data_IF_039242444269
#
_entry.id   IF_039242444269
#
_cell.length_a   1.000
_cell.length_b   1.000
_cell.length_c   1.000
_cell.angle_alpha   90.00
_cell.angle_beta   90.00
_cell.angle_gamma   90.00
#
_symmetry.space_group_name_H-M   'P 1'
#
loop_
_entity.id
_entity.type
_entity.pdbx_description
1 polymer ?
#
# COMPACT_ATOMS: atom_id res chain seq x y z
N UNK A 1 14.75 37.16 -49.10
CA UNK A 1 15.08 35.52 -50.35
C UNK A 1 16.20 34.70 -49.24
N UNK A 2 15.75 33.63 -49.41
CA UNK A 2 16.41 32.60 -49.04
C UNK A 2 18.10 32.17 -49.47
N UNK A 3 18.28 31.70 -47.91
CA UNK A 3 19.19 29.87 -47.56
C UNK A 3 20.16 30.58 -47.75
N UNK A 4 21.42 29.88 -46.82
CA UNK A 4 21.30 28.71 -46.49
C UNK A 4 22.40 28.18 -45.36
N UNK A 5 22.87 27.95 -44.47
CA UNK A 5 23.92 26.55 -43.66
C UNK A 5 25.15 26.83 -43.76
N UNK A 6 26.13 26.61 -42.71
CA UNK A 6 26.47 24.98 -42.56
C UNK A 6 27.00 25.42 -40.61
N UNK A 7 26.85 23.88 -40.43
CA UNK A 7 27.45 22.86 -39.47
C UNK A 7 28.83 23.68 -38.46
N UNK A 8 29.26 23.57 -37.17
CA UNK A 8 29.51 22.25 -36.25
C UNK A 8 29.99 22.34 -35.11
N UNK A 9 29.22 21.46 -33.71
CA UNK A 9 29.47 20.00 -33.31
C UNK A 9 30.68 20.61 -31.88
N UNK A 10 30.38 19.22 -30.76
CA UNK A 10 31.04 19.22 -29.89
C UNK A 10 31.51 19.98 -28.84
N UNK A 11 30.61 19.62 -27.38
CA UNK A 11 31.02 18.11 -26.48
C UNK A 11 30.17 17.81 -25.50
N UNK A 12 29.27 17.23 -25.00
CA UNK A 12 29.30 15.73 -24.17
C UNK A 12 30.35 16.12 -22.86
N UNK A 13 29.67 16.11 -22.07
CA UNK A 13 30.50 15.18 -20.49
C UNK A 13 29.70 14.59 -19.69
N UNK A 14 29.80 13.45 -19.04
CA UNK A 14 28.32 12.63 -18.29
C UNK A 14 28.24 12.97 -16.76
N UNK A 15 27.43 12.37 -16.15
CA UNK A 15 27.48 11.93 -14.75
C UNK A 15 26.97 10.54 -14.63
N UNK A 16 27.79 9.70 -15.19
CA UNK A 16 27.28 7.90 -14.64
C UNK A 16 27.47 7.41 -12.85
N UNK A 17 26.44 7.97 -12.29
CA UNK A 17 26.16 7.99 -10.65
C UNK A 17 25.23 7.08 -10.14
N UNK A 18 24.11 7.09 -10.99
CA UNK A 18 22.61 6.53 -10.74
C UNK A 18 23.18 4.73 -10.68
N UNK A 19 23.61 4.23 -10.87
CA UNK A 19 23.60 2.51 -10.56
C UNK A 19 23.99 1.93 -10.15
N UNK A 20 25.19 2.56 -8.91
CA UNK A 20 25.49 1.96 -7.97
C UNK A 20 24.71 2.11 -6.74
N UNK A 21 23.80 3.61 -6.51
CA UNK A 21 23.27 3.33 -5.08
C UNK A 21 21.71 2.18 -5.59
N UNK A 22 21.29 1.90 -6.43
CA UNK A 22 20.09 1.44 -6.80
C UNK A 22 20.54 0.11 -6.00
N UNK A 23 21.72 -0.05 -6.84
CA UNK A 23 22.00 -2.31 -6.56
C UNK A 23 22.09 -2.37 -4.79
N UNK A 24 22.60 -1.47 -4.22
CA UNK A 24 22.84 -1.86 -2.66
C UNK A 24 21.77 -1.73 -2.10
N UNK A 25 20.82 -0.55 -2.45
CA UNK A 25 19.42 -0.61 -2.10
C UNK A 25 18.66 -2.05 -2.13
N UNK A 26 18.80 -2.73 -3.21
CA UNK A 26 17.71 -3.66 -3.36
C UNK A 26 18.08 -5.17 -2.99
N UNK A 27 19.40 -5.18 -2.22
CA UNK A 27 20.24 -6.33 -2.03
C UNK A 27 20.09 -5.62 -0.91
N UNK A 28 20.20 -4.99 0.18
CA UNK A 28 19.48 -4.34 1.56
C UNK A 28 17.93 -4.60 1.83
N UNK A 29 17.00 -4.44 0.94
CA UNK A 29 15.75 -5.23 0.93
C UNK A 29 15.80 -6.53 0.92
N UNK A 30 16.11 -7.22 -0.10
CA UNK A 30 16.15 -8.85 -0.20
C UNK A 30 16.52 -9.63 1.19
N UNK A 31 17.63 -9.11 1.70
CA UNK A 31 17.54 -9.43 3.13
C UNK A 31 16.14 -8.81 4.45
N UNK A 32 16.30 -8.19 4.33
CA UNK A 32 15.15 -7.30 5.28
C UNK A 32 13.77 -8.16 4.92
N UNK A 33 13.83 -8.30 3.32
CA UNK A 33 12.75 -9.15 3.28
C UNK A 33 12.56 -11.01 3.67
N UNK A 34 13.59 -11.05 3.54
CA UNK A 34 14.26 -12.56 4.12
C UNK A 34 14.27 -12.73 5.50
N UNK A 35 14.47 -11.34 6.56
CA UNK A 35 14.47 -11.80 7.92
C UNK A 35 13.08 -11.57 8.47
N UNK A 36 12.19 -10.61 7.52
CA UNK A 36 10.99 -10.50 7.86
C UNK A 36 10.04 -11.73 7.47
N UNK A 37 10.69 -12.77 6.46
CA UNK A 37 9.60 -13.32 6.76
C UNK A 37 10.03 -15.13 7.33
N UNK A 38 11.28 -15.03 7.99
CA UNK A 38 11.92 -15.56 9.12
C UNK A 38 10.91 -15.27 11.12
N UNK A 39 10.42 -14.29 10.71
CA UNK A 39 9.85 -13.98 11.82
C UNK A 39 8.55 -13.80 11.89
N UNK A 40 7.58 -14.25 11.12
CA UNK A 40 6.14 -13.49 10.59
C UNK A 40 5.40 -15.13 10.71
N UNK A 41 5.35 -15.84 12.17
CA UNK A 41 4.45 -17.08 12.11
C UNK A 41 2.67 -15.98 12.73
N UNK A 42 2.57 -14.75 12.57
CA UNK A 42 1.36 -14.29 13.64
C UNK A 42 0.94 -14.11 12.69
N UNK A 43 0.67 -13.98 11.03
CA UNK A 43 -0.06 -13.79 10.11
C UNK A 43 -0.92 -15.05 9.61
N UNK A 44 -0.28 -16.23 10.03
CA UNK A 44 -0.89 -17.07 9.20
C UNK A 44 -2.02 -17.93 10.79
N UNK A 45 -1.96 -17.00 12.07
CA UNK A 45 -2.84 -16.97 12.98
C UNK A 45 -3.97 -16.27 12.32
N UNK A 46 -4.23 -15.18 12.14
CA UNK A 46 -5.24 -14.17 11.74
C UNK A 46 -6.03 -14.92 10.41
N UNK A 47 -5.30 -14.90 9.64
CA UNK A 47 -6.13 -16.04 8.47
C UNK A 47 -6.93 -17.24 8.92
N UNK A 48 -6.39 -18.00 9.82
CA UNK A 48 -6.88 -19.36 10.53
C UNK A 48 -8.07 -18.70 11.19
N UNK A 49 -7.96 -17.50 12.31
CA UNK A 49 -9.38 -17.01 13.36
C UNK A 49 -10.54 -16.45 12.89
N UNK A 50 -10.07 -15.99 11.14
CA UNK A 50 -11.48 -14.76 10.59
C UNK A 50 -11.42 -15.57 9.48
N UNK A 51 -10.98 -16.75 9.18
CA UNK A 51 -11.41 -17.74 7.69
C UNK A 51 -13.40 -18.24 7.97
N UNK A 52 -13.91 -17.76 9.21
CA UNK A 52 -15.16 -17.56 9.10
C UNK A 52 -16.40 -16.51 8.67
N UNK A 53 -15.21 -15.14 8.20
CA UNK A 53 -15.80 -13.86 7.81
C UNK A 53 -15.96 -14.48 6.06
N UNK A 54 -17.24 -14.39 5.58
CA UNK A 54 -16.88 -14.20 4.42
C UNK A 54 -16.25 -12.94 3.31
N UNK A 55 -15.14 -13.59 2.89
CA UNK A 55 -14.49 -12.41 2.45
C UNK A 55 -14.85 -12.20 0.57
N UNK A 56 -15.33 -10.80 0.27
CA UNK A 56 -15.76 -10.75 -0.87
C UNK A 56 -14.06 -10.44 -1.88
N UNK A 57 -13.73 -11.05 -2.80
CA UNK A 57 -12.92 -10.72 -4.39
C UNK A 57 -12.94 -9.60 -4.25
N UNK A 58 -11.30 -9.05 -4.38
CA UNK A 58 -11.40 -7.46 -4.78
C UNK A 58 -11.73 -7.18 -6.23
N UNK A 59 -11.77 -5.84 -6.50
CA UNK A 59 -12.21 -5.32 -8.01
C UNK A 59 -11.32 -4.27 -7.81
N UNK A 60 -10.22 -3.89 -8.35
CA UNK A 60 -9.33 -3.01 -8.44
C UNK A 60 -9.85 -1.62 -8.96
N UNK A 61 -9.70 -0.46 -8.27
CA UNK A 61 -10.30 0.70 -8.49
C UNK A 61 -9.83 1.85 -8.11
N UNK A 62 -10.02 3.45 -8.83
CA UNK A 62 -9.67 4.59 -8.03
C UNK A 62 -10.61 4.87 -6.94
N UNK A 63 -9.72 5.66 -6.16
CA UNK A 63 -10.85 6.22 -4.70
C UNK A 63 -11.94 6.69 -5.19
N UNK A 64 -12.67 6.73 -4.46
CA UNK A 64 -14.39 7.41 -4.69
C UNK A 64 -14.33 8.85 -4.20
N UNK A 65 -15.93 9.32 -3.95
CA UNK A 65 -15.67 10.54 -2.88
C UNK A 65 -15.28 10.18 -1.62
N UNK A 66 -14.86 11.19 -0.90
CA UNK A 66 -14.52 11.23 0.51
C UNK A 66 -16.00 11.70 1.04
N UNK A 67 -16.48 10.55 2.19
CA UNK A 67 -17.69 10.50 2.66
C UNK A 67 -17.82 11.72 3.47
N UNK A 68 -19.02 11.92 3.72
CA UNK A 68 -19.71 13.69 4.57
C UNK A 68 -19.10 12.82 6.38
N UNK A 69 -18.95 14.01 7.07
CA UNK A 69 -18.09 13.97 8.59
C UNK A 69 -19.66 12.80 8.93
N UNK A 70 -20.58 12.69 8.78
CA UNK A 70 -21.41 11.72 9.50
C UNK A 70 -21.52 10.66 9.33
N UNK A 71 -21.14 10.64 7.61
CA UNK A 71 -21.50 8.82 7.41
C UNK A 71 -19.98 8.15 7.83
N UNK A 72 -18.72 9.41 7.99
CA UNK A 72 -17.66 9.22 8.13
C UNK A 72 -17.50 8.55 9.70
N UNK A 73 -17.73 9.50 10.72
CA UNK A 73 -17.99 8.60 12.01
C UNK A 73 -18.86 7.33 12.58
N UNK A 74 -19.69 7.47 12.04
CA UNK A 74 -20.46 6.09 11.94
C UNK A 74 -19.72 4.95 11.46
N UNK A 75 -19.19 4.99 10.14
CA UNK A 75 -18.42 3.99 9.47
C UNK A 75 -17.14 3.87 10.50
N UNK A 76 -16.60 4.62 11.15
CA UNK A 76 -15.22 4.94 12.12
C UNK A 76 -15.60 3.99 13.24
N UNK A 77 -17.02 4.15 13.88
CA UNK A 77 -17.69 3.40 14.98
C UNK A 77 -18.03 2.14 14.52
N UNK A 78 -18.32 1.85 13.62
CA UNK A 78 -18.28 0.44 13.03
C UNK A 78 -17.58 -0.48 12.73
N UNK A 79 -16.17 0.52 12.34
CA UNK A 79 -14.87 -0.19 12.43
C UNK A 79 -14.49 -0.60 13.86
N UNK A 80 -14.32 0.02 14.69
CA UNK A 80 -14.08 -0.29 16.25
C UNK A 80 -14.88 -1.16 16.79
N UNK A 81 -16.17 -1.33 16.38
CA UNK A 81 -16.68 -2.45 16.92
C UNK A 81 -16.49 -3.85 16.08
N UNK A 82 -16.09 -3.86 15.11
CA UNK A 82 -15.66 -5.12 14.52
C UNK A 82 -14.44 -5.55 14.56
N UNK A 83 -12.72 -4.30 15.01
CA UNK A 83 -11.82 -4.59 15.58
C UNK A 83 -12.21 -5.57 16.80
N UNK A 84 -13.05 -4.92 17.85
CA UNK A 84 -12.89 -5.34 18.91
C UNK A 84 -13.59 -7.15 19.00
N UNK A 85 -14.86 -7.25 18.17
CA UNK A 85 -15.37 -8.42 18.14
C UNK A 85 -14.46 -9.41 17.81
N UNK A 86 -13.72 -9.23 16.99
CA UNK A 86 -12.13 -9.93 16.29
C UNK A 86 -11.01 -10.44 17.24
N UNK A 87 -11.25 -9.56 17.89
CA UNK A 87 -9.76 -9.27 19.25
C UNK A 87 -8.76 -8.86 18.13
N UNK A 88 -8.84 -7.68 17.29
CA UNK A 88 -7.70 -7.28 16.73
C UNK A 88 -7.71 -6.09 16.99
N UNK A 89 -6.09 -4.80 16.90
CA UNK A 89 -6.10 -4.16 17.22
C UNK A 89 -5.28 -3.26 15.98
N UNK A 90 -5.63 -2.29 16.02
CA UNK A 90 -4.85 -1.15 15.24
C UNK A 90 -3.73 -0.75 15.72
N UNK A 91 -2.28 -0.91 15.03
CA UNK A 91 -1.09 0.40 14.75
C UNK A 91 -1.65 1.23 14.30
N UNK A 92 -1.31 2.56 15.06
CA UNK A 92 -1.72 3.88 14.65
C UNK A 92 -0.81 4.49 13.51
N UNK A 93 -1.34 4.14 12.08
CA UNK A 93 -0.18 5.27 11.18
C UNK A 93 -0.86 6.48 11.34
N UNK A 94 -0.02 7.64 10.52
CA UNK A 94 -0.19 8.88 10.46
C UNK A 94 -1.07 9.28 9.30
N UNK A 95 -2.13 9.93 9.94
CA UNK A 95 -3.33 10.42 8.73
C UNK A 95 -2.87 11.39 8.03
N UNK A 96 -1.72 10.79 7.33
CA UNK A 96 -1.05 12.02 5.72
C UNK A 96 -1.84 11.27 4.61
N UNK A 97 -1.64 11.77 3.62
CA UNK A 97 -1.58 10.89 2.00
C UNK A 97 -0.63 9.81 1.34
N UNK A 98 0.44 9.23 2.72
CA UNK A 98 1.22 8.15 2.61
C UNK A 98 0.35 7.12 3.32
N UNK A 99 -0.60 6.92 4.38
CA UNK A 99 -1.33 5.96 5.16
C UNK A 99 -1.61 4.88 4.37
N UNK A 100 -1.85 4.45 3.17
CA UNK A 100 -1.93 2.96 2.73
C UNK A 100 -0.38 2.21 3.03
N UNK A 101 0.67 3.42 2.27
CA UNK A 101 1.83 2.79 2.13
C UNK A 101 2.91 2.72 3.30
N UNK A 102 2.53 3.29 4.66
CA UNK A 102 3.00 3.13 5.74
C UNK A 102 2.82 2.09 6.20
N UNK A 103 0.78 1.49 5.92
CA UNK A 103 0.44 0.42 6.65
C UNK A 103 0.93 -0.73 5.89
N UNK A 104 1.30 -0.73 4.58
CA UNK A 104 1.94 -1.85 3.96
C UNK A 104 3.27 -1.81 4.43
N UNK A 105 3.98 -0.58 4.72
CA UNK A 105 5.67 -1.06 5.35
C UNK A 105 5.66 -1.54 6.45
N UNK A 106 4.59 -1.15 7.64
CA UNK A 106 4.73 -1.58 8.70
C UNK A 106 4.63 -3.26 8.53
N UNK A 107 3.15 -3.74 7.84
CA UNK A 107 2.92 -5.00 7.34
C UNK A 107 4.05 -5.90 7.09
N UNK A 108 5.00 -5.45 6.15
CA UNK A 108 6.55 -5.74 5.39
C UNK A 108 7.48 -5.63 6.58
N UNK A 109 7.89 -4.21 6.72
CA UNK A 109 8.64 -4.64 7.55
C UNK A 109 9.14 -4.20 8.78
N UNK A 110 7.58 -4.15 9.46
CA UNK A 110 7.68 -3.67 11.14
C UNK A 110 7.73 -2.60 11.07
N UNK A 111 8.08 -1.42 10.03
CA UNK A 111 8.47 -0.26 10.15
C UNK A 111 7.68 1.11 9.03
N UNK A 112 6.69 1.63 9.64
CA UNK A 112 6.16 2.58 8.51
C UNK A 112 6.97 3.26 7.88
N UNK A 113 8.11 4.03 8.32
CA UNK A 113 9.41 4.62 8.09
C UNK A 113 9.62 4.44 6.37
N UNK A 114 9.74 2.77 6.14
CA UNK A 114 9.44 2.05 4.66
C UNK A 114 8.65 2.75 3.49
N UNK A 115 7.64 3.43 3.76
CA UNK A 115 6.29 3.92 3.02
C UNK A 115 6.82 4.30 2.09
N UNK A 116 8.15 5.01 1.77
CA UNK A 116 8.67 5.64 -0.21
C UNK A 116 9.19 4.64 -0.63
N UNK A 117 9.63 3.45 0.04
CA UNK A 117 10.21 2.27 -0.45
C UNK A 117 9.05 1.33 -1.25
N UNK A 118 7.82 1.51 -0.04
CA UNK A 118 7.05 0.71 -0.47
C UNK A 118 5.96 1.50 -1.94
N UNK A 119 6.29 2.36 -2.35
CA UNK A 119 5.53 3.37 -3.08
C UNK A 119 6.43 3.40 -4.05
N UNK A 120 7.98 3.36 -3.78
CA UNK A 120 8.55 3.19 -5.29
C UNK A 120 8.42 1.94 -6.09
N UNK A 121 8.24 0.77 -4.77
CA UNK A 121 8.03 -0.67 -5.71
C UNK A 121 6.69 -1.23 -6.52
N UNK A 122 5.92 -0.25 -5.88
CA UNK A 122 4.43 -0.44 -6.19
C UNK A 122 4.24 0.40 -7.16
N UNK A 123 4.78 1.53 -7.62
CA UNK A 123 4.58 2.25 -8.64
C UNK A 123 5.63 1.71 -10.18
N UNK A 124 6.65 1.42 -9.56
CA UNK A 124 7.25 0.07 -10.24
C UNK A 124 6.64 -0.85 -10.81
N UNK A 125 6.06 -1.80 -10.16
CA UNK A 125 5.20 -2.77 -10.68
C UNK A 125 3.85 -1.88 -11.52
N UNK A 126 3.34 -0.98 -11.07
CA UNK A 126 2.04 -0.15 -11.87
C UNK A 126 2.76 -0.01 -13.21
N UNK A 127 4.27 0.17 -13.69
CA UNK A 127 5.04 0.93 -14.85
C UNK A 127 5.12 -0.18 -15.40
N UNK A 128 5.39 -1.20 -15.31
CA UNK A 128 6.27 -2.24 -15.84
C UNK A 128 4.84 -3.08 -16.51
N UNK A 129 3.82 -3.61 -15.32
CA UNK A 129 2.60 -4.19 -15.75
C UNK A 129 1.53 -3.82 -16.15
N UNK A 130 1.84 -2.40 -16.58
CA UNK A 130 0.80 -1.84 -17.12
C UNK A 130 -0.64 -1.78 -17.86
N UNK A 131 -0.76 -3.22 -18.62
CA UNK A 131 -1.65 -3.81 -19.07
C UNK A 131 -2.74 -4.66 -17.90
N UNK A 132 -2.02 -4.88 -16.36
CA UNK A 132 -2.73 -5.48 -16.02
C UNK A 132 -3.78 -4.28 -14.53
N UNK A 133 -3.33 -3.23 -14.97
CA UNK A 133 -3.91 -2.16 -14.70
C UNK A 133 -4.75 -0.90 -14.90
N UNK A 134 -4.59 -0.70 -16.46
CA UNK A 134 -5.02 0.28 -16.73
C UNK A 134 -6.32 0.46 -17.57
N UNK A 135 -6.88 -0.53 -17.14
CA UNK A 135 -8.42 -0.85 -17.55
C UNK A 135 -9.15 -0.31 -16.12
N UNK A 136 -8.42 -0.14 -15.22
CA UNK A 136 -9.40 0.14 -13.59
C UNK A 136 -9.35 1.64 -13.53
N UNK A 137 -8.46 2.47 -14.08
CA UNK A 137 -8.46 3.73 -13.88
C UNK A 137 -8.91 4.57 -15.08
N UNK A 138 -9.70 5.64 -15.05
CA UNK A 138 -10.34 6.12 -15.51
C UNK A 138 -10.02 7.41 -15.87
N UNK A 139 -8.45 7.20 -15.91
CA UNK A 139 -7.92 8.83 -16.66
C UNK A 139 -6.92 8.23 -17.22
N UNK A 140 -5.77 9.24 -17.83
CA UNK A 140 -4.70 8.79 -18.57
C UNK A 140 -3.52 8.37 -18.00
N UNK A 141 -3.32 6.60 -18.23
CA UNK A 141 -2.45 6.37 -17.16
C UNK A 141 -0.76 7.03 -17.04
N UNK A 142 -0.50 7.29 -17.84
CA UNK A 142 0.50 8.00 -17.57
C UNK A 142 0.32 9.40 -16.30
N UNK A 143 -0.26 9.79 -16.42
CA UNK A 143 -1.07 11.14 -15.60
C UNK A 143 -1.39 10.32 -14.31
N UNK A 144 -2.28 9.23 -14.32
CA UNK A 144 -1.81 8.59 -12.77
C UNK A 144 -1.10 8.23 -12.00
N UNK A 145 -0.07 7.26 -13.25
CA UNK A 145 1.27 7.38 -12.12
C UNK A 145 2.02 8.74 -12.15
N UNK A 146 2.09 9.39 -13.00
CA UNK A 146 2.87 10.56 -12.54
C UNK A 146 2.19 11.29 -11.09
N UNK A 147 0.77 11.41 -10.39
CA UNK A 147 0.19 11.54 -9.81
C UNK A 147 0.71 10.63 -8.46
N UNK A 148 0.82 9.12 -8.91
CA UNK A 148 1.19 7.92 -7.62
C UNK A 148 2.77 7.93 -7.10
N UNK A 149 3.79 8.62 -7.89
CA UNK A 149 5.05 8.57 -7.52
C UNK A 149 5.39 10.04 -6.83
N UNK A 150 4.20 10.50 -6.27
CA UNK A 150 4.35 11.66 -5.60
C UNK A 150 4.23 11.49 -4.26
N UNK A 151 5.12 11.59 -3.31
CA UNK A 151 4.90 11.58 -1.67
C UNK A 151 3.33 12.23 -1.59
N UNK A 152 2.67 11.76 -0.55
CA UNK A 152 1.29 12.26 0.21
C UNK A 152 0.01 11.71 -1.05
N UNK A 153 0.53 11.97 -2.53
CA UNK A 153 -0.90 11.28 -3.10
C UNK A 153 -1.42 10.20 -2.55
N UNK A 154 -2.65 9.72 -1.96
CA UNK A 154 -3.23 9.06 -1.69
C UNK A 154 -3.54 7.57 -2.44
N UNK A 155 -3.35 6.39 -2.15
CA UNK A 155 -3.06 5.08 -2.69
C UNK A 155 -4.63 5.08 -2.64
N UNK A 156 -4.97 3.52 -3.67
CA UNK A 156 -6.27 3.13 -3.77
C UNK A 156 -5.98 1.98 -4.28
N UNK A 157 -7.57 1.39 -4.43
CA UNK A 157 -7.71 -0.08 -4.83
C UNK A 157 -6.73 -0.70 -6.03
N UNK A 158 -6.24 0.05 -7.27
CA UNK A 158 -5.27 -0.69 -7.98
C UNK A 158 -3.57 -0.32 -7.20
N UNK A 159 -3.28 0.29 -6.48
CA UNK A 159 -1.91 0.11 -5.68
C UNK A 159 -1.83 -1.11 -4.82
N UNK A 160 -3.54 -1.32 -4.23
CA UNK A 160 -3.26 -2.13 -3.06
C UNK A 160 -2.83 -3.87 -4.09
N UNK A 161 -3.89 -3.67 -5.29
CA UNK A 161 -3.42 -5.10 -5.96
C UNK A 161 -1.80 -5.10 -6.25
N UNK A 162 -1.49 -3.66 -7.18
CA UNK A 162 -0.19 -3.81 -7.07
C UNK A 162 0.71 -3.82 -6.08
N UNK A 163 0.50 -3.98 -4.86
CA UNK A 163 1.79 -4.49 -3.76
C UNK A 163 1.07 -5.70 -3.69
N UNK A 164 -0.04 -6.42 -3.85
CA UNK A 164 -0.10 -7.91 -3.50
C UNK A 164 0.93 -8.56 -4.66
N UNK A 165 0.69 -7.93 -6.09
CA UNK A 165 1.50 -8.84 -6.99
C UNK A 165 3.24 -8.12 -6.44
N UNK A 166 3.56 -7.54 -6.15
CA UNK A 166 4.97 -6.49 -6.53
C UNK A 166 5.91 -7.64 -5.13
N UNK A 167 4.82 -7.97 -4.04
CA UNK A 167 5.31 -8.50 -2.73
C UNK A 167 5.02 -9.80 -2.57
N UNK A 168 4.26 -10.57 -3.69
CA UNK A 168 3.85 -11.71 -3.51
C UNK A 168 3.02 -12.12 -2.34
N UNK A 169 2.03 -11.28 -2.35
CA UNK A 169 1.47 -11.23 -0.53
C UNK A 169 -0.51 -11.16 -0.58
N UNK A 170 -0.64 -11.80 0.37
CA UNK A 170 -2.50 -11.51 0.12
C UNK A 170 -2.67 -10.32 1.08
N UNK A 171 -3.36 -9.38 0.77
CA UNK A 171 -3.66 -8.65 1.51
C UNK A 171 -5.10 -8.83 2.14
N UNK A 172 -5.94 -8.69 3.41
CA UNK A 172 -7.09 -8.55 3.49
C UNK A 172 -7.00 -7.59 4.51
N UNK A 173 -7.99 -6.97 3.93
CA UNK A 173 -8.50 -5.41 4.46
C UNK A 173 -9.92 -5.23 4.99
N UNK A 174 -10.03 -5.17 6.59
CA UNK A 174 -11.26 -4.90 7.43
C UNK A 174 -11.56 -3.77 7.26
N UNK A 175 -12.54 -3.91 6.13
CA UNK A 175 -13.24 -2.35 6.12
C UNK A 175 -14.79 -2.01 6.72
N UNK A 176 -14.87 -0.72 7.01
CA UNK A 176 -16.07 0.23 7.66
C UNK A 176 -17.00 -0.06 7.36
N UNK A 177 -17.03 -0.91 5.57
CA UNK A 177 -18.31 -0.57 4.99
C UNK A 177 -19.45 -1.87 5.81
N UNK A 178 -20.67 -1.33 5.27
CA UNK A 178 -21.90 -2.46 5.78
C UNK A 178 -21.34 -3.93 5.51
N UNK A 179 -21.89 -3.69 4.04
CA UNK A 179 -22.32 -5.15 3.38
C UNK A 179 -20.66 -5.75 3.24
N UNK A 180 -19.54 -5.29 3.40
CA UNK A 180 -17.91 -6.19 3.12
C UNK A 180 -17.32 -5.49 3.98
N UNK A 181 -17.73 -6.65 4.85
CA UNK A 181 -16.43 -6.98 6.01
C UNK A 181 -14.88 -6.92 5.59
N UNK A 182 -14.48 -8.05 4.79
CA UNK A 182 -13.28 -8.30 4.33
C UNK A 182 -13.32 -8.47 3.01
N UNK A 183 -12.44 -7.50 2.58
CA UNK A 183 -11.86 -7.66 1.67
C UNK A 183 -10.50 -8.60 1.07
N UNK A 184 -10.55 -9.73 0.16
CA UNK A 184 -9.22 -10.16 -0.02
C UNK A 184 -8.51 -9.90 -1.59
N UNK A 185 -7.09 -9.72 -1.37
CA UNK A 185 -6.41 -9.10 -2.22
C UNK A 185 -5.34 -9.98 -2.83
N UNK A 186 -5.28 -10.78 -3.49
CA UNK A 186 -4.82 -11.80 -4.17
C UNK A 186 -3.47 -11.68 -5.12
N UNK A 187 -2.48 -11.73 -4.91
CA UNK A 187 -1.20 -11.37 -6.35
C UNK A 187 -1.96 -12.62 -7.35
N UNK A 188 -1.84 -11.78 -8.60
CA UNK A 188 -2.55 -12.15 -9.74
C UNK A 188 -1.99 -13.49 -10.48
N UNK A 189 -0.61 -13.65 -10.08
CA UNK A 189 0.34 -14.81 -10.97
C UNK A 189 1.20 -14.97 -10.15
N UNK A 190 1.23 -15.55 -8.44
CA UNK A 190 2.06 -15.83 -7.78
C UNK A 190 1.02 -16.48 -6.59
N UNK A 191 0.96 -17.62 -6.17
CA UNK A 191 0.89 -17.85 -4.99
C UNK A 191 1.00 -17.11 -3.69
N UNK A 192 0.50 -16.64 -2.61
CA UNK A 192 0.91 -15.91 -1.61
C UNK A 192 2.03 -16.56 -0.88
N UNK A 193 2.82 -15.68 -0.62
CA UNK A 193 4.09 -16.01 0.67
C UNK A 193 4.10 -15.74 1.62
N UNK A 194 3.07 -14.78 2.12
CA UNK A 194 2.73 -13.88 3.10
C UNK A 194 1.32 -13.70 3.18
N UNK A 195 0.56 -12.99 4.44
CA UNK A 195 -0.40 -12.07 4.70
C UNK A 195 -0.18 -11.04 4.94
N UNK A 196 -0.83 -9.79 5.01
CA UNK A 196 -0.86 -8.22 4.90
C UNK A 196 -2.20 -7.77 5.93
N UNK A 197 -1.88 -7.61 6.66
CA UNK A 197 -3.45 -7.54 7.61
C UNK A 197 -3.41 -5.87 7.51
N UNK A 198 -4.54 -5.00 7.09
CA UNK A 198 -4.64 -3.82 7.15
C UNK A 198 -6.43 -3.43 7.47
N UNK A 199 -6.56 -2.16 8.09
CA UNK A 199 -8.01 -1.72 8.36
C UNK A 199 -8.33 -0.30 7.49
N UNK A 200 -9.42 -0.07 7.05
CA UNK A 200 -9.95 0.75 6.11
C UNK A 200 -10.64 1.41 6.91
N UNK A 201 -10.52 2.49 7.37
CA UNK A 201 -11.72 3.71 7.14
C UNK A 201 -12.12 3.90 6.01
N UNK A 202 -12.99 3.78 5.25
CA UNK A 202 -13.59 3.93 4.01
C UNK A 202 -13.41 4.99 3.68
N UNK A 203 -12.84 5.23 2.50
CA UNK A 203 -12.28 6.63 1.70
C UNK A 203 -11.28 7.42 2.65
N UNK A 204 -11.47 7.56 3.77
CA UNK A 204 -10.63 8.36 4.50
C UNK A 204 -9.43 7.80 4.88
N UNK A 205 -8.76 6.31 5.64
CA UNK A 205 -7.46 5.98 6.36
C UNK A 205 -7.34 4.69 6.16
N UNK A 206 -6.12 4.18 6.11
CA UNK A 206 -5.66 2.70 6.49
C UNK A 206 -4.74 2.89 7.26
N UNK A 207 -5.26 1.50 8.43
CA UNK A 207 -4.05 1.34 9.32
C UNK A 207 -3.49 0.06 9.60
N UNK A 208 -2.15 -0.31 9.97
CA UNK A 208 -1.94 -1.43 9.93
C UNK A 208 -2.17 -2.23 10.69
N UNK A 209 -2.87 -3.50 10.64
CA UNK A 209 -3.76 -4.04 11.66
C UNK A 209 -2.95 -5.69 12.18
N UNK A 210 -3.50 -5.51 13.69
CA UNK A 210 -2.88 -6.87 14.79
C UNK A 210 -4.40 -7.70 15.26
N UNK A 211 -3.57 -8.64 15.41
CA UNK A 211 -3.87 -9.64 16.84
C UNK A 211 -3.66 -9.00 17.95
N UNK A 212 -4.70 -8.28 18.94
CA UNK A 212 -4.32 -7.56 20.00
C UNK A 212 -2.94 -8.26 20.34
N UNK A 213 -2.60 -9.38 21.07
CA UNK A 213 -1.62 -9.91 21.41
C UNK A 213 -0.63 -9.90 20.54
N UNK A 214 -0.62 -9.46 19.46
CA UNK A 214 0.87 -9.68 18.88
C UNK A 214 0.92 -7.79 18.46
N UNK A 215 0.11 -7.27 18.80
CA UNK A 215 -0.05 -5.27 18.66
C UNK A 215 1.98 -4.88 19.02
N UNK A 216 2.80 -4.24 18.29
CA UNK A 216 3.73 -3.99 18.63
C UNK A 216 4.09 -2.60 19.53
N UNK A 217 4.75 -2.71 20.67
CA UNK A 217 4.68 -1.97 21.77
C UNK A 217 5.83 -0.66 21.41
N UNK A 218 5.75 -0.42 20.32
CA UNK A 218 6.61 1.00 20.18
C UNK A 218 5.87 1.88 20.29
N UNK A 219 6.33 3.09 20.60
CA UNK A 219 5.73 4.19 21.23
C UNK A 219 5.03 5.10 20.55
N UNK A 220 3.52 4.69 20.13
CA UNK A 220 2.94 5.57 19.26
C UNK A 220 2.65 6.95 19.40
N UNK A 221 3.23 7.98 18.99
CA UNK A 221 2.89 9.29 18.64
C UNK A 221 1.41 9.75 18.90
N UNK A 222 0.56 9.82 20.39
CA UNK A 222 -0.26 10.05 19.85
C UNK A 222 -0.67 11.43 19.73
N UNK A 223 -0.71 11.50 18.04
CA UNK A 223 -0.77 12.74 17.34
C UNK A 223 -2.98 12.78 17.15
N UNK A 224 -3.15 13.69 17.85
CA UNK A 224 -4.86 14.01 17.68
C UNK A 224 -5.16 14.25 16.15
N UNK A 225 -6.06 13.29 15.87
CA UNK A 225 -7.01 13.69 14.55
C UNK A 225 -6.87 14.79 14.21
N UNK A 226 -6.27 15.82 13.07
CA UNK A 226 -6.57 16.89 12.79
C UNK A 226 -8.21 16.08 11.63
N UNK A 227 -9.42 16.55 12.30
CA UNK A 227 -10.68 16.68 11.27
C UNK A 227 -10.06 17.99 10.58
#
# INVERSE_FOLDING_TARGET
>A
MSEQQERVSKSSSSSISSSTQESEEEVTIGTLITEATNTTNSGKSLGRRLSHLDSIPHTPRVNGKIPDFNNATIDHESLLERLGTYGLAEYQIEGDGNCQFRALADQIFRNPDYHKHVRKAVVKQLKEFRKHYEGYVPMEYKVYLKKMKRSGEWGDHVTLQAAADRFSAKICLLTSFRDTCLVEIIPRDATPTRELWLSFWCEVHYNSLYAIEDLPTGKTKKKHWLF
#
